data_IF_962021703426
#
_entry.id   IF_962021703426
#
_cell.length_a   1.000
_cell.length_b   1.000
_cell.length_c   1.000
_cell.angle_alpha   90.00
_cell.angle_beta   90.00
_cell.angle_gamma   90.00
#
_symmetry.space_group_name_H-M   'P 1'
#
loop_
_entity.id
_entity.type
_entity.pdbx_description
1 polymer ?
#
# COMPACT_ATOMS: atom_id res chain seq x y z
N UNK A 1 -22.56 -18.89 34.79
CA UNK A 1 -23.63 -18.09 35.51
C UNK A 1 -23.47 -16.91 35.05
N UNK A 2 -24.70 -16.32 34.74
CA UNK A 2 -24.35 -14.39 34.22
C UNK A 2 -25.95 -13.54 35.17
N UNK A 3 -25.28 -12.48 35.25
CA UNK A 3 -25.98 -11.86 35.98
C UNK A 3 -27.24 -10.78 34.83
N UNK A 4 -28.44 -11.17 35.55
CA UNK A 4 -29.70 -10.45 35.20
C UNK A 4 -29.53 -8.67 34.78
N UNK A 5 -29.26 -8.26 33.09
CA UNK A 5 -29.08 -7.07 32.97
C UNK A 5 -29.95 -6.21 34.14
N UNK A 6 -31.32 -6.45 34.54
CA UNK A 6 -31.95 -5.19 34.90
C UNK A 6 -32.07 -5.45 36.63
N UNK A 7 -32.50 -6.47 37.14
CA UNK A 7 -32.15 -7.15 38.64
C UNK A 7 -31.21 -7.48 38.97
N UNK A 8 -30.17 -7.79 38.64
CA UNK A 8 -28.32 -8.12 39.00
C UNK A 8 -28.94 -10.09 40.03
N UNK A 9 -29.87 -10.52 39.20
CA UNK A 9 -30.40 -11.83 39.95
C UNK A 9 -29.41 -12.94 38.95
N UNK A 10 -28.56 -13.69 39.60
CA UNK A 10 -27.71 -14.61 38.76
C UNK A 10 -28.77 -15.74 37.96
N UNK A 11 -28.49 -16.28 36.85
CA UNK A 11 -29.14 -16.88 35.56
C UNK A 11 -28.13 -17.81 35.22
N UNK A 12 -28.23 -18.76 35.02
CA UNK A 12 -27.93 -19.64 34.11
C UNK A 12 -27.07 -18.90 32.63
N UNK A 13 -25.87 -19.73 32.90
CA UNK A 13 -25.16 -18.90 30.98
C UNK A 13 -26.26 -18.43 30.02
N UNK A 14 -27.11 -20.04 29.88
CA UNK A 14 -28.08 -19.64 28.72
C UNK A 14 -29.25 -19.52 29.20
N UNK A 15 -29.84 -19.63 29.91
CA UNK A 15 -31.03 -18.74 30.63
C UNK A 15 -31.63 -16.81 29.50
N UNK A 16 -32.34 -17.10 28.79
CA UNK A 16 -32.72 -15.99 27.70
C UNK A 16 -33.82 -15.46 28.30
N UNK A 17 -33.92 -15.66 29.62
CA UNK A 17 -35.25 -14.92 30.30
C UNK A 17 -34.93 -14.76 31.70
N UNK A 18 -35.60 -13.36 32.48
CA UNK A 18 -35.46 -14.07 33.60
C UNK A 18 -36.87 -13.90 34.52
N UNK A 19 -36.67 -14.77 34.93
CA UNK A 19 -38.23 -15.26 35.56
C UNK A 19 -38.59 -14.04 37.02
N UNK A 20 -37.43 -13.61 37.80
CA UNK A 20 -37.57 -12.49 38.80
C UNK A 20 -38.23 -11.25 38.29
N UNK A 21 -38.07 -10.81 37.30
CA UNK A 21 -37.82 -9.55 36.84
C UNK A 21 -38.85 -9.22 35.48
N UNK A 22 -39.25 -10.76 34.60
CA UNK A 22 -39.95 -10.85 33.77
C UNK A 22 -39.44 -10.19 33.17
N UNK A 23 -37.77 -10.31 32.12
CA UNK A 23 -37.23 -9.86 31.59
C UNK A 23 -36.36 -10.54 30.79
N UNK A 24 -36.78 -10.15 29.41
CA UNK A 24 -36.34 -11.49 28.18
C UNK A 24 -34.64 -10.68 28.21
N UNK A 25 -33.32 -11.49 28.38
CA UNK A 25 -32.23 -11.22 28.48
C UNK A 25 -31.53 -11.37 26.62
N UNK A 26 -32.32 -10.74 25.81
CA UNK A 26 -32.20 -10.84 24.72
C UNK A 26 -30.35 -10.51 23.57
N UNK A 27 -29.55 -10.28 24.90
CA UNK A 27 -27.98 -10.34 24.43
C UNK A 27 -27.27 -11.31 25.05
N UNK A 28 -27.23 -12.65 24.02
CA UNK A 28 -25.89 -13.11 24.25
C UNK A 28 -24.42 -12.15 24.50
N UNK A 29 -23.22 -12.55 24.74
CA UNK A 29 -22.00 -11.73 24.80
C UNK A 29 -21.49 -11.60 23.15
N UNK A 30 -22.23 -12.03 22.14
CA UNK A 30 -22.20 -12.21 20.75
C UNK A 30 -22.43 -10.79 20.37
N UNK A 31 -23.35 -9.61 20.81
CA UNK A 31 -23.31 -8.49 20.65
C UNK A 31 -22.31 -7.22 20.94
N UNK A 32 -21.42 -8.06 21.48
CA UNK A 32 -20.04 -6.87 21.70
C UNK A 32 -18.91 -6.75 21.23
N UNK A 33 -18.96 -7.69 20.30
CA UNK A 33 -18.25 -8.02 18.82
C UNK A 33 -19.34 -7.14 17.75
N UNK A 34 -19.53 -5.60 17.82
CA UNK A 34 -19.39 -4.66 17.46
C UNK A 34 -18.41 -4.35 16.40
N UNK A 35 -18.47 -5.93 15.66
CA UNK A 35 -17.25 -5.76 13.98
C UNK A 35 -17.59 -4.43 13.66
N UNK A 36 -16.72 -3.83 14.43
CA UNK A 36 -16.98 -1.93 13.95
C UNK A 36 -16.34 -2.65 12.29
N UNK A 37 -17.93 -1.98 11.18
CA UNK A 37 -18.20 -2.14 9.77
C UNK A 37 -16.33 -1.21 9.20
N UNK A 38 -15.56 -1.97 8.56
CA UNK A 38 -14.51 -1.34 8.56
C UNK A 38 -14.39 -0.36 7.32
N UNK A 39 -14.23 1.58 7.75
CA UNK A 39 -14.45 2.12 6.94
C UNK A 39 -13.61 2.06 5.35
N UNK A 40 -14.33 2.01 4.55
CA UNK A 40 -13.75 2.08 3.22
C UNK A 40 -13.10 2.92 2.80
N UNK A 41 -13.42 4.34 3.39
CA UNK A 41 -12.72 5.55 3.67
C UNK A 41 -10.88 5.23 3.51
N UNK A 42 -10.94 4.80 4.24
CA UNK A 42 -8.96 4.49 4.83
C UNK A 42 -8.48 3.77 2.89
N UNK A 43 -9.26 2.53 2.63
CA UNK A 43 -8.92 2.42 1.83
C UNK A 43 -8.74 3.34 -0.07
N UNK A 44 -9.63 3.89 0.59
CA UNK A 44 -9.84 4.87 -1.13
C UNK A 44 -8.87 6.14 -0.91
N UNK A 45 -8.49 6.53 0.10
CA UNK A 45 -7.34 7.31 0.04
C UNK A 45 -6.35 6.68 -0.38
N UNK A 46 -6.31 5.87 0.73
CA UNK A 46 -4.86 4.97 0.14
C UNK A 46 -4.77 4.67 -1.85
N UNK A 47 -5.92 4.56 -1.98
CA UNK A 47 -5.61 3.97 -3.72
C UNK A 47 -5.53 5.45 -4.41
N UNK A 48 -5.96 6.29 -3.78
CA UNK A 48 -6.53 7.67 -4.69
C UNK A 48 -4.77 8.50 -4.52
N UNK A 49 -4.47 8.51 -3.37
CA UNK A 49 -2.64 8.23 -3.07
C UNK A 49 -1.97 7.98 -3.96
N UNK A 50 -1.99 6.25 -4.26
CA UNK A 50 -1.10 5.51 -5.21
C UNK A 50 -1.62 6.30 -6.43
N UNK A 51 -2.42 6.86 -6.90
CA UNK A 51 -3.28 7.21 -8.26
C UNK A 51 -2.26 8.15 -8.63
N UNK A 52 -2.76 8.82 -7.38
CA UNK A 52 -2.11 10.43 -7.97
C UNK A 52 0.02 10.06 -7.99
N UNK A 53 0.46 9.65 -7.30
CA UNK A 53 1.89 9.12 -6.71
C UNK A 53 2.65 8.91 -8.52
N UNK A 54 1.65 7.29 -8.75
CA UNK A 54 1.93 6.56 -10.14
C UNK A 54 1.72 7.99 -11.18
N UNK A 55 0.45 8.68 -11.51
CA UNK A 55 0.25 10.04 -12.89
C UNK A 55 1.71 10.38 -12.51
N UNK A 56 2.18 11.27 -11.30
CA UNK A 56 3.19 12.33 -11.67
C UNK A 56 4.46 11.67 -12.21
N UNK A 57 4.35 9.84 -11.87
CA UNK A 57 5.98 9.35 -12.24
C UNK A 57 5.62 9.36 -14.18
N UNK A 58 4.25 8.50 -14.65
CA UNK A 58 4.06 8.67 -15.99
C UNK A 58 4.51 10.50 -17.02
N UNK A 59 3.91 11.21 -15.81
CA UNK A 59 4.09 12.33 -16.44
C UNK A 59 5.45 13.04 -16.94
N UNK A 60 6.53 12.42 -15.78
CA UNK A 60 8.13 12.63 -15.83
C UNK A 60 8.46 11.67 -17.01
N UNK A 61 7.97 10.36 -17.25
CA UNK A 61 8.74 9.82 -18.83
C UNK A 61 8.84 10.87 -19.53
N UNK A 62 8.55 12.40 -20.41
CA UNK A 62 8.90 12.59 -21.70
C UNK A 62 9.77 13.28 -20.82
N UNK A 63 10.17 13.93 -19.93
CA UNK A 63 10.92 14.95 -19.52
C UNK A 63 12.08 13.67 -19.05
N UNK A 64 12.84 12.76 -18.99
CA UNK A 64 13.73 11.56 -18.54
C UNK A 64 14.11 11.39 -20.23
N UNK A 65 13.61 11.37 -21.12
CA UNK A 65 13.76 10.90 -22.93
C UNK A 65 14.30 12.17 -23.23
N UNK A 66 13.79 13.16 -22.81
CA UNK A 66 14.16 14.26 -23.46
C UNK A 66 15.62 14.86 -23.04
N UNK A 67 15.78 14.69 -21.63
CA UNK A 67 17.06 15.10 -20.86
C UNK A 67 18.21 13.78 -21.42
N UNK A 68 17.52 12.99 -21.60
CA UNK A 68 18.85 11.91 -22.19
C UNK A 68 19.10 12.23 -23.52
N UNK A 69 18.23 12.47 -24.77
CA UNK A 69 18.58 13.18 -25.90
C UNK A 69 19.97 14.17 -26.15
N UNK A 70 19.72 15.06 -24.95
CA UNK A 70 20.86 16.13 -24.81
C UNK A 70 22.03 16.06 -24.43
N UNK A 71 22.47 14.51 -23.70
CA UNK A 71 24.25 14.18 -23.53
C UNK A 71 24.07 13.23 -24.07
N UNK A 72 23.93 12.40 -24.95
CA UNK A 72 24.36 11.20 -25.87
C UNK A 72 24.96 10.12 -24.91
N UNK A 73 23.97 9.87 -23.79
CA UNK A 73 24.52 8.56 -22.97
C UNK A 73 23.06 7.97 -23.61
N UNK A 74 23.30 6.73 -24.41
CA UNK A 74 22.79 5.50 -23.96
C UNK A 74 22.12 4.78 -22.70
N UNK A 75 21.26 5.57 -22.47
CA UNK A 75 20.77 5.39 -21.08
C UNK A 75 19.69 3.74 -21.72
N UNK A 76 19.86 2.82 -21.05
CA UNK A 76 19.02 1.82 -21.56
C UNK A 76 17.59 1.76 -21.64
N UNK A 77 17.02 2.13 -22.92
CA UNK A 77 15.72 2.59 -23.14
C UNK A 77 14.20 1.54 -22.54
N UNK A 78 14.83 0.67 -22.17
CA UNK A 78 14.66 -0.93 -21.26
C UNK A 78 14.03 -0.88 -20.30
N UNK A 79 15.05 0.16 -19.31
CA UNK A 79 14.57 0.91 -18.27
C UNK A 79 13.37 1.50 -17.84
N UNK A 80 13.41 2.42 -18.77
CA UNK A 80 12.58 3.71 -19.02
C UNK A 80 11.58 2.53 -19.02
N UNK A 81 10.83 1.91 -20.02
CA UNK A 81 9.86 1.33 -20.66
C UNK A 81 9.56 0.07 -19.55
N UNK A 82 10.48 -0.44 -18.91
CA UNK A 82 9.51 -1.26 -17.64
C UNK A 82 9.64 -0.65 -16.40
N UNK A 83 10.10 0.56 -16.53
CA UNK A 83 9.56 1.84 -15.36
C UNK A 83 8.39 1.91 -15.61
N UNK A 84 7.45 2.44 -16.87
CA UNK A 84 6.68 2.56 -17.30
C UNK A 84 5.28 1.49 -16.97
N UNK A 85 6.16 0.70 -17.27
CA UNK A 85 5.01 -0.33 -17.29
C UNK A 85 4.75 -1.33 -15.57
N UNK A 86 5.54 -0.65 -14.66
CA UNK A 86 5.39 -1.30 -13.30
C UNK A 86 4.35 0.26 -12.64
N UNK A 87 4.68 0.82 -13.34
CA UNK A 87 3.86 2.59 -12.54
C UNK A 87 2.21 2.24 -13.35
N UNK A 88 1.99 1.43 -14.77
CA UNK A 88 1.01 1.27 -14.92
C UNK A 88 0.06 -0.08 -14.32
N UNK A 89 0.90 -1.36 -14.20
CA UNK A 89 0.20 -2.17 -13.40
C UNK A 89 0.21 -2.08 -11.92
N UNK A 90 1.19 -1.18 -11.25
CA UNK A 90 0.56 -0.36 -10.10
C UNK A 90 -0.77 0.54 -9.76
N UNK A 91 -1.02 1.14 -11.35
CA UNK A 91 -2.64 2.07 -11.04
C UNK A 91 -3.08 0.60 -11.73
N UNK A 92 -3.31 -0.22 -12.25
CA UNK A 92 -4.44 -1.30 -12.42
C UNK A 92 -4.52 -1.97 -11.16
N UNK A 93 -4.03 -2.25 -10.29
CA UNK A 93 -3.57 -2.99 -8.98
C UNK A 93 -4.53 -2.26 -7.99
N UNK A 94 -4.20 -0.64 -7.87
CA UNK A 94 -5.09 0.45 -7.47
C UNK A 94 -6.80 0.59 -7.71
N UNK A 95 -7.09 0.31 -9.07
CA UNK A 95 -8.46 0.50 -9.52
C UNK A 95 -9.22 -0.71 -9.21
N UNK A 96 -8.12 -2.04 -9.20
CA UNK A 96 -8.30 -3.18 -9.07
C UNK A 96 -9.31 -3.46 -7.35
N UNK A 97 -8.22 -2.60 -6.61
CA UNK A 97 -8.64 -2.36 -5.29
C UNK A 97 -9.51 -1.49 -5.15
N UNK A 98 -9.75 -0.57 -5.39
CA UNK A 98 -11.38 0.02 -6.02
C UNK A 98 -12.54 -0.81 -5.99
N UNK A 99 -12.43 -1.75 -6.55
CA UNK A 99 -13.66 -2.34 -6.87
C UNK A 99 -13.35 -3.65 -5.99
N UNK A 100 -12.99 -3.44 -5.04
CA UNK A 100 -12.61 -4.17 -3.84
C UNK A 100 -12.81 -5.82 -4.23
N UNK A 101 -11.65 -5.92 -4.88
CA UNK A 101 -10.83 -7.09 -5.23
C UNK A 101 -9.70 -7.30 -4.51
N UNK A 102 -9.44 -8.29 -3.78
CA UNK A 102 -8.25 -8.93 -3.51
C UNK A 102 -7.23 -8.94 -4.65
N UNK A 103 -7.71 -9.48 -5.39
CA UNK A 103 -6.07 -9.93 -6.45
C UNK A 103 -5.60 -8.53 -7.21
N UNK A 104 -6.14 -7.16 -6.76
CA UNK A 104 -5.64 -5.79 -6.84
C UNK A 104 -4.22 -5.45 -5.75
N UNK A 105 -4.63 -5.74 -4.96
CA UNK A 105 -3.60 -6.10 -3.70
C UNK A 105 -2.30 -7.42 -4.11
N UNK A 106 -2.26 -8.24 -3.87
CA UNK A 106 -1.65 -8.85 -4.99
C UNK A 106 -0.32 -8.76 -5.63
N UNK A 107 -1.31 -8.08 -6.80
CA UNK A 107 -0.77 -7.45 -8.21
C UNK A 107 0.16 -6.21 -7.58
N UNK A 108 -0.45 -5.52 -6.88
CA UNK A 108 0.39 -4.10 -6.47
C UNK A 108 1.55 -5.10 -5.64
N UNK A 109 1.45 -5.52 -4.54
CA UNK A 109 2.66 -5.66 -4.25
C UNK A 109 3.65 -6.71 -4.73
N UNK A 110 3.34 -7.40 -5.44
CA UNK A 110 4.23 -8.16 -6.45
C UNK A 110 5.30 -7.43 -7.61
N UNK A 111 4.48 -6.37 -7.99
CA UNK A 111 5.34 -4.79 -8.62
C UNK A 111 5.72 -4.23 -8.06
N UNK A 112 5.41 -3.99 -6.85
CA UNK A 112 6.15 -3.01 -5.85
C UNK A 112 7.40 -3.92 -4.77
N UNK A 113 7.70 -4.75 -5.02
CA UNK A 113 8.62 -6.00 -4.95
C UNK A 113 9.46 -5.47 -5.98
N UNK A 114 9.05 -5.73 -6.96
CA UNK A 114 9.93 -5.70 -8.24
C UNK A 114 10.96 -4.32 -8.92
N UNK A 115 10.03 -3.10 -8.33
CA UNK A 115 10.14 -1.82 -8.56
C UNK A 115 11.34 -1.50 -7.27
N UNK A 116 11.09 -1.99 -6.49
CA UNK A 116 12.24 -2.06 -5.43
C UNK A 116 13.38 -2.57 -6.03
N UNK A 117 13.37 -3.86 -6.47
CA UNK A 117 14.40 -4.52 -7.15
C UNK A 117 15.23 -3.72 -8.52
N UNK A 118 14.41 -3.15 -9.22
CA UNK A 118 14.60 -2.38 -10.00
C UNK A 118 15.36 -1.27 -9.94
N UNK A 119 15.02 -0.54 -8.86
CA UNK A 119 15.70 0.62 -8.48
C UNK A 119 16.86 0.68 -7.69
N UNK A 120 17.29 -0.86 -7.01
CA UNK A 120 18.31 -1.12 -6.56
C UNK A 120 19.17 -1.21 -7.55
N UNK A 121 19.14 -2.27 -8.31
CA UNK A 121 19.65 -2.54 -9.87
C UNK A 121 20.46 -1.15 -10.58
N UNK A 122 19.59 -0.40 -10.84
CA UNK A 122 20.25 0.76 -11.80
C UNK A 122 20.77 1.29 -11.02
N UNK A 123 20.56 2.22 -9.13
CA UNK A 123 21.57 2.37 -8.57
C UNK A 123 22.88 1.50 -8.64
N UNK A 124 22.91 0.47 -8.79
CA UNK A 124 24.23 -0.21 -8.68
C UNK A 124 24.77 -0.16 -9.79
N UNK A 125 24.52 -0.61 -10.88
CA UNK A 125 25.01 -0.64 -12.20
C UNK A 125 24.92 0.31 -12.54
N UNK A 126 24.96 1.78 -12.38
CA UNK A 126 24.86 2.95 -13.27
C UNK A 126 25.74 4.09 -12.14
N UNK A 127 25.33 3.97 -11.15
CA UNK A 127 26.26 4.78 -10.19
C UNK A 127 27.37 4.46 -9.52
N UNK A 128 27.33 3.52 -9.31
CA UNK A 128 28.79 2.88 -8.86
C UNK A 128 29.88 2.87 -9.98
N UNK A 129 29.66 2.50 -11.09
CA UNK A 129 31.04 2.39 -12.02
C UNK A 129 31.45 4.13 -12.56
N UNK A 130 30.40 5.10 -12.66
CA UNK A 130 30.50 6.27 -12.67
C UNK A 130 31.54 7.15 -11.43
N UNK A 131 31.35 6.20 -10.06
CA UNK A 131 32.28 6.76 -8.92
C UNK A 131 33.80 5.96 -9.62
N UNK A 132 34.21 5.73 -10.42
CA UNK A 132 35.84 4.86 -10.43
C UNK A 132 36.19 5.56 -11.76
N UNK A 133 35.12 6.34 -12.89
CA UNK A 133 36.05 6.68 -14.08
C UNK A 133 35.79 8.38 -14.17
N UNK A 134 35.06 9.05 -13.46
CA UNK A 134 34.68 10.47 -14.20
C UNK A 134 34.27 10.97 -13.22
N UNK A 135 34.57 11.76 -12.56
CA UNK A 135 33.74 13.28 -11.37
C UNK A 135 33.06 13.93 -11.83
N UNK A 136 31.39 14.22 -11.49
CA UNK A 136 31.70 15.04 -10.57
C UNK A 136 31.00 15.12 -9.33
N UNK A 137 32.18 15.66 -9.03
CA UNK A 137 32.39 15.92 -7.43
C UNK A 137 31.41 17.17 -7.19
N UNK A 138 30.11 16.75 -6.15
CA UNK A 138 29.47 17.93 -6.37
C UNK A 138 27.52 16.81 -5.91
N UNK A 139 26.73 17.60 -5.39
CA UNK A 139 25.43 17.10 -4.83
C UNK A 139 24.41 15.94 -5.68
N UNK A 140 25.05 16.11 -6.75
CA UNK A 140 24.53 14.98 -8.01
C UNK A 140 24.35 13.70 -7.38
N UNK A 141 25.25 13.06 -6.53
CA UNK A 141 25.08 12.03 -6.12
C UNK A 141 24.39 11.69 -4.86
N UNK A 142 24.72 12.50 -4.15
CA UNK A 142 23.92 12.83 -2.59
C UNK A 142 22.36 12.65 -3.13
N UNK A 143 21.50 13.56 -4.37
CA UNK A 143 20.56 13.62 -4.70
C UNK A 143 20.38 12.03 -4.80
N UNK A 144 20.70 11.57 -5.89
CA UNK A 144 20.48 10.37 -6.55
C UNK A 144 19.86 9.44 -5.52
N UNK A 145 21.07 9.40 -4.30
CA UNK A 145 20.77 7.99 -2.97
C UNK A 145 19.66 8.58 -2.26
N UNK A 146 19.47 9.62 -2.33
CA UNK A 146 18.47 10.31 -1.13
C UNK A 146 17.25 10.29 -2.16
N UNK A 147 17.21 10.19 -3.43
CA UNK A 147 15.36 9.96 -4.51
C UNK A 147 15.48 8.37 -4.24
N UNK A 148 16.85 7.64 -4.33
CA UNK A 148 16.40 6.31 -3.99
C UNK A 148 16.09 5.64 -2.76
N UNK A 149 16.40 6.19 -1.46
CA UNK A 149 16.30 6.16 -0.33
C UNK A 149 14.18 6.41 0.02
N UNK A 150 14.17 7.65 -0.36
CA UNK A 150 12.45 8.09 -0.62
C UNK A 150 11.76 6.98 -1.08
N UNK A 151 12.24 6.81 -2.61
CA UNK A 151 11.01 5.68 -3.72
C UNK A 151 11.18 4.52 -2.93
N UNK A 152 11.84 3.87 -1.90
CA UNK A 152 11.93 2.83 -1.34
C UNK A 152 10.85 2.69 -0.02
N UNK A 153 11.59 4.00 1.03
CA UNK A 153 10.42 3.66 2.17
C UNK A 153 9.08 4.06 1.61
N UNK A 154 8.69 5.04 0.27
CA UNK A 154 7.43 5.40 0.32
C UNK A 154 6.88 3.83 -0.27
N UNK A 155 7.38 3.33 -1.31
CA UNK A 155 6.82 1.86 -1.56
C UNK A 155 7.09 1.11 -0.66
N UNK A 156 7.57 0.85 0.40
CA UNK A 156 7.41 -0.12 1.65
C UNK A 156 6.41 0.19 2.54
N UNK A 157 6.46 1.92 3.14
CA UNK A 157 5.20 2.33 3.69
C UNK A 157 3.58 2.01 2.94
N UNK A 158 4.02 2.63 1.62
CA UNK A 158 2.52 1.43 1.07
C UNK A 158 2.04 0.33 1.15
N UNK A 159 3.11 -0.71 1.27
CA UNK A 159 2.72 -1.97 0.87
C UNK A 159 2.40 -2.80 2.62
N UNK A 160 3.03 -1.83 3.35
CA UNK A 160 2.50 -1.86 4.70
C UNK A 160 1.23 -1.74 5.26
N UNK A 161 0.66 -0.03 4.58
CA UNK A 161 -0.17 -0.18 5.03
C UNK A 161 -1.75 -0.82 4.17
N UNK A 162 -1.19 -0.97 3.09
CA UNK A 162 -2.04 -2.79 2.19
C UNK A 162 -2.38 -3.37 2.91
N UNK A 163 -0.97 -3.88 3.33
CA UNK A 163 -1.57 -5.04 4.25
C UNK A 163 -2.20 -5.10 5.64
N UNK A 164 -2.75 -3.89 6.53
CA UNK A 164 -3.14 -3.96 7.12
C UNK A 164 -4.44 -5.11 7.70
N UNK A 165 -4.52 -5.32 8.53
CA UNK A 165 -6.43 -6.25 8.87
C UNK A 165 -7.57 -5.48 8.39
N UNK A 166 -7.83 -4.45 8.83
CA UNK A 166 -8.82 -3.75 8.32
C UNK A 166 -9.24 -3.48 6.67
N UNK A 167 -7.89 -3.39 5.80
CA UNK A 167 -8.02 -3.38 4.55
C UNK A 167 -7.78 -4.67 3.91
N UNK A 168 -7.48 -5.44 4.46
CA UNK A 168 -7.62 -7.15 3.90
C UNK A 168 -8.97 -7.68 4.22
N UNK A 169 -9.69 -6.92 5.12
CA UNK A 169 -11.35 -7.48 5.33
C UNK A 169 -12.06 -6.76 4.92
N UNK A 170 -12.06 -5.91 3.81
CA UNK A 170 -12.35 -4.96 3.17
C UNK A 170 -12.63 -5.65 1.34
N UNK A 171 -11.36 -6.20 1.26
CA UNK A 171 -11.14 -7.05 -0.25
C UNK A 171 -11.57 -8.04 -0.02
N UNK A 172 -11.62 -8.58 0.75
CA UNK A 172 -12.05 -10.40 0.98
C UNK A 172 -13.62 -10.88 0.61
#
# INVERSE_FOLDING_TARGET
MKPCLKCSNMLTDDATYCHVCNTKQSEGFEAFETMVKPKDTFLKVLCILTIIVMGFNLLGLPFSIVALSGIGLEYSVWLIVLGALFSATKLTGAILMLKKKLIGLYIYTVVAILSIGLYLYTNLTINIPNLTSNLPEGPSLIISYVSMGVKIMFSITFIILYWLPVNRRLLS
#
